data_IF_695420913378
#
_entry.id   IF_695420913378
#
_cell.length_a   1.000
_cell.length_b   1.000
_cell.length_c   1.000
_cell.angle_alpha   90.00
_cell.angle_beta   90.00
_cell.angle_gamma   90.00
#
_symmetry.space_group_name_H-M   'P 1'
#
loop_
_entity.id
_entity.type
_entity.pdbx_description
1 polymer ?
#
# COMPACT_ATOMS: atom_id res chain seq x y z
N UNK A 1 -0.39 16.82 70.55
CA UNK A 1 0.73 17.04 71.26
C UNK A 1 1.21 15.61 70.81
N UNK A 2 2.20 14.88 69.39
CA UNK A 2 2.76 15.77 68.24
C UNK A 2 2.04 14.81 67.04
N UNK A 3 1.90 16.01 66.04
CA UNK A 3 1.92 15.02 64.79
C UNK A 3 3.22 15.32 64.19
N UNK A 4 3.71 14.14 63.07
CA UNK A 4 4.90 14.58 62.80
C UNK A 4 4.53 14.02 61.37
N UNK A 5 4.61 14.96 60.21
CA UNK A 5 4.39 15.00 58.90
C UNK A 5 5.65 14.02 58.36
N UNK A 6 5.28 13.36 57.26
CA UNK A 6 6.76 12.87 56.38
C UNK A 6 6.01 12.57 55.03
N UNK A 7 5.90 14.46 54.78
CA UNK A 7 5.68 15.03 53.24
C UNK A 7 6.54 13.65 52.27
N UNK A 8 5.94 12.75 51.80
CA UNK A 8 6.78 11.76 50.53
C UNK A 8 6.54 12.55 49.29
N UNK A 9 7.72 13.50 48.71
CA UNK A 9 7.96 13.70 47.43
C UNK A 9 7.05 13.05 46.50
N UNK A 10 6.36 13.45 45.55
CA UNK A 10 6.06 12.82 44.37
C UNK A 10 6.62 13.49 43.22
N UNK A 11 8.09 12.90 43.12
CA UNK A 11 9.01 13.09 41.86
C UNK A 11 8.12 12.35 40.75
N UNK A 12 7.53 13.19 40.12
CA UNK A 12 6.91 12.83 38.63
C UNK A 12 8.26 12.24 37.89
N UNK A 13 7.96 10.96 37.47
CA UNK A 13 8.14 10.04 35.92
C UNK A 13 7.37 10.75 35.29
N UNK A 14 7.62 11.45 34.50
CA UNK A 14 6.51 11.93 33.21
C UNK A 14 7.83 10.92 31.93
N UNK A 15 7.33 9.73 32.29
CA UNK A 15 7.68 9.17 30.53
C UNK A 15 6.70 9.34 29.48
N UNK A 16 7.89 10.11 28.98
CA UNK A 16 7.11 10.76 27.25
C UNK A 16 6.87 9.61 26.98
N UNK A 17 5.99 9.02 26.63
CA UNK A 17 4.87 8.14 26.14
C UNK A 17 5.26 8.36 24.63
N UNK A 18 6.08 7.77 23.55
CA UNK A 18 6.40 7.81 22.27
C UNK A 18 4.94 7.43 22.03
N UNK A 19 4.15 8.02 21.35
CA UNK A 19 2.96 8.29 20.95
C UNK A 19 3.10 6.65 19.45
N UNK A 20 2.76 5.39 20.05
CA UNK A 20 2.65 4.61 19.54
C UNK A 20 1.89 4.91 17.60
N UNK A 21 2.62 4.78 16.89
CA UNK A 21 1.96 5.28 15.44
C UNK A 21 1.67 4.15 14.82
N UNK A 22 0.04 3.67 14.39
CA UNK A 22 0.80 2.11 13.42
C UNK A 22 0.57 2.33 12.23
N UNK A 23 0.36 4.12 11.47
CA UNK A 23 0.69 4.06 10.37
C UNK A 23 2.07 4.09 10.27
N UNK A 24 3.28 4.92 11.01
CA UNK A 24 4.87 4.62 10.73
C UNK A 24 5.34 3.68 11.02
N UNK A 25 4.60 2.36 11.75
CA UNK A 25 4.98 0.84 11.40
C UNK A 25 4.43 0.08 10.25
N UNK A 26 3.54 0.33 9.45
CA UNK A 26 2.86 0.27 8.54
C UNK A 26 3.88 0.93 7.31
N UNK A 27 4.29 1.94 7.32
CA UNK A 27 4.89 2.52 6.43
C UNK A 27 6.66 2.29 6.48
N UNK A 28 7.01 1.79 7.71
CA UNK A 28 8.38 1.00 8.10
C UNK A 28 8.31 -0.98 7.15
N UNK A 29 7.33 -0.90 7.63
CA UNK A 29 7.21 -2.30 7.01
C UNK A 29 7.09 -2.45 5.57
N UNK A 30 6.10 -2.23 4.86
CA UNK A 30 6.30 -1.69 3.38
C UNK A 30 8.01 -1.18 2.84
N UNK A 31 8.74 -0.05 3.09
CA UNK A 31 9.58 0.04 2.73
C UNK A 31 10.32 -1.07 2.91
N UNK A 32 10.51 -1.81 3.93
CA UNK A 32 11.65 -2.79 4.21
C UNK A 32 11.15 -4.03 2.84
N UNK A 33 9.94 -4.34 2.94
CA UNK A 33 10.18 -4.95 1.38
C UNK A 33 10.24 -4.34 0.20
N UNK A 34 10.11 -3.12 -0.37
CA UNK A 34 10.69 -2.83 -1.00
C UNK A 34 12.16 -2.58 -1.61
N UNK A 35 12.83 -2.41 -0.51
CA UNK A 35 14.74 -2.71 -0.85
C UNK A 35 14.83 -4.16 -0.67
N UNK A 36 13.75 -5.16 -0.85
CA UNK A 36 14.35 -6.75 -1.28
C UNK A 36 14.54 -6.02 -2.62
N UNK A 37 16.00 -6.23 -3.42
CA UNK A 37 16.42 -6.50 -4.50
C UNK A 37 16.16 -6.91 -5.65
N UNK A 38 16.14 -8.81 -4.95
CA UNK A 38 15.30 -9.44 -6.60
C UNK A 38 14.94 -10.85 -5.35
N UNK A 39 14.33 -11.32 -6.52
CA UNK A 39 13.36 -12.89 -6.01
C UNK A 39 13.86 -13.93 -6.69
N UNK A 40 13.60 -14.78 -5.87
CA UNK A 40 14.14 -16.13 -6.67
C UNK A 40 13.20 -16.68 -7.80
N UNK A 41 13.53 -17.18 -8.61
CA UNK A 41 12.96 -17.32 -9.77
C UNK A 41 11.32 -17.92 -9.67
N UNK A 42 11.05 -18.83 -8.97
CA UNK A 42 10.30 -19.93 -8.46
C UNK A 42 8.88 -18.91 -7.66
N UNK A 43 8.70 -18.12 -7.44
CA UNK A 43 7.84 -17.05 -6.73
C UNK A 43 8.19 -15.77 -7.23
N UNK A 44 8.98 -15.76 -7.92
CA UNK A 44 9.37 -14.15 -8.53
C UNK A 44 8.25 -13.20 -9.01
N UNK A 45 7.71 -13.43 -10.10
CA UNK A 45 5.98 -13.40 -10.20
C UNK A 45 5.23 -12.82 -9.30
N UNK A 46 5.05 -13.66 -8.52
CA UNK A 46 3.81 -13.42 -7.29
C UNK A 46 4.67 -12.33 -5.87
N UNK A 47 5.75 -12.12 -6.37
CA UNK A 47 6.97 -12.01 -5.25
C UNK A 47 6.32 -10.07 -5.46
N UNK A 48 6.75 -10.07 -7.01
CA UNK A 48 6.81 -8.24 -7.39
C UNK A 48 5.40 -7.96 -7.17
N UNK A 49 4.42 -8.83 -8.26
CA UNK A 49 3.19 -8.38 -6.93
C UNK A 49 2.37 -8.18 -6.57
N UNK A 50 2.69 -8.70 -5.30
CA UNK A 50 2.81 -7.90 -3.76
C UNK A 50 3.46 -6.96 -3.36
N UNK A 51 4.98 -6.57 -3.61
CA UNK A 51 5.47 -5.50 -3.69
C UNK A 51 5.29 -4.64 -4.67
N UNK A 52 4.33 -4.29 -5.62
CA UNK A 52 3.99 -3.43 -6.83
C UNK A 52 2.21 -2.59 -5.86
N UNK A 53 1.64 -3.92 -5.08
CA UNK A 53 0.59 -2.96 -4.63
C UNK A 53 1.39 -2.65 -3.09
N UNK A 54 1.80 -2.90 -2.46
CA UNK A 54 2.89 -2.40 -1.46
C UNK A 54 3.31 -1.12 -1.62
N UNK A 55 3.87 -0.73 -2.60
CA UNK A 55 4.27 0.54 -3.13
C UNK A 55 3.01 1.46 -3.43
N UNK A 56 2.15 0.77 -3.97
CA UNK A 56 0.86 1.56 -4.11
C UNK A 56 0.18 2.24 -2.98
N UNK A 57 0.19 0.92 -1.73
CA UNK A 57 -0.20 1.33 -0.84
C UNK A 57 0.25 2.17 0.23
N UNK A 58 1.22 2.28 -0.26
CA UNK A 58 2.64 3.29 0.70
C UNK A 58 2.17 5.12 -0.25
N UNK A 59 2.27 5.15 -0.98
CA UNK A 59 1.34 6.18 -1.81
C UNK A 59 0.09 6.90 -1.32
N UNK A 60 -0.80 5.82 -1.43
CA UNK A 60 -2.27 5.71 -0.54
C UNK A 60 -1.70 6.35 0.61
N UNK A 61 -1.10 5.59 1.75
CA UNK A 61 -0.64 6.37 2.58
C UNK A 61 0.08 7.81 2.99
N UNK A 62 0.84 8.07 2.34
CA UNK A 62 1.20 9.40 2.42
C UNK A 62 0.34 10.57 2.02
N UNK A 63 -0.95 9.86 1.18
CA UNK A 63 -1.57 11.16 1.02
C UNK A 63 -3.04 11.15 2.12
N UNK A 64 -2.95 10.21 2.68
CA UNK A 64 -3.92 9.78 4.15
C UNK A 64 -3.89 10.28 5.45
N UNK A 65 -2.00 10.67 5.30
CA UNK A 65 -1.48 10.33 6.96
C UNK A 65 -2.18 11.33 7.45
N UNK A 66 -2.39 12.61 6.60
CA UNK A 66 -2.66 14.17 7.00
C UNK A 66 -4.49 14.19 7.42
N UNK A 67 -5.44 13.35 6.57
CA UNK A 67 -6.26 12.80 7.32
C UNK A 67 -6.95 11.98 8.26
N UNK A 68 -6.27 11.49 8.25
CA UNK A 68 -6.14 10.29 8.85
C UNK A 68 -6.42 10.20 10.59
N UNK A 69 -5.15 11.41 10.89
CA UNK A 69 -5.01 12.33 12.65
C UNK A 69 -6.13 13.12 13.00
N UNK A 70 -6.63 13.05 14.38
CA UNK A 70 -6.51 11.57 14.92
C UNK A 70 -7.30 10.46 14.49
N UNK A 71 -6.63 9.56 14.62
CA UNK A 71 -7.29 8.01 15.00
C UNK A 71 -8.61 7.56 16.10
N UNK A 72 -9.80 7.43 15.78
CA UNK A 72 -10.60 6.95 16.39
C UNK A 72 -10.06 5.60 16.94
N UNK A 73 -10.46 4.83 18.17
CA UNK A 73 -10.13 3.75 18.31
C UNK A 73 -10.37 2.32 17.70
N UNK A 74 -11.35 2.35 16.57
CA UNK A 74 -11.84 1.52 15.59
C UNK A 74 -10.65 1.36 14.19
N UNK A 75 -10.22 2.41 14.03
CA UNK A 75 -9.03 2.58 13.14
C UNK A 75 -7.62 2.20 13.81
N UNK A 76 -7.82 2.49 14.85
CA UNK A 76 -6.29 2.05 15.30
C UNK A 76 -6.38 0.18 15.33
N UNK A 77 -7.53 -0.15 15.66
CA UNK A 77 -7.78 -1.84 15.58
C UNK A 77 -7.91 -1.85 14.26
N UNK A 78 -7.91 -1.63 13.11
CA UNK A 78 -8.10 -1.89 11.93
C UNK A 78 -6.46 -1.79 11.24
N UNK A 79 -6.05 -0.85 11.64
CA UNK A 79 -4.83 -0.81 11.16
C UNK A 79 -3.40 -1.56 11.58
N UNK A 80 -4.25 -2.15 12.79
CA UNK A 80 -3.07 -2.75 13.46
C UNK A 80 -3.43 -4.23 13.24
N UNK A 81 -4.29 -4.69 12.72
CA UNK A 81 -4.82 -5.72 12.02
C UNK A 81 -4.25 -5.87 10.47
N UNK A 82 -4.37 -4.52 10.06
CA UNK A 82 -3.60 -4.30 8.73
C UNK A 82 -1.86 -5.03 8.79
N UNK A 83 -1.16 -4.02 9.64
CA UNK A 83 -0.01 -4.32 10.35
C UNK A 83 0.38 -5.42 10.03
N UNK A 84 -0.41 -6.56 10.61
CA UNK A 84 0.09 -7.70 10.95
C UNK A 84 -0.17 -8.43 9.71
N UNK A 85 -1.21 -8.53 8.77
CA UNK A 85 -0.79 -9.07 7.51
C UNK A 85 0.44 -8.52 6.62
N UNK A 86 0.46 -7.58 6.98
CA UNK A 86 1.70 -6.65 5.98
C UNK A 86 3.19 -7.50 6.89
N UNK A 87 3.25 -7.68 8.27
CA UNK A 87 4.04 -8.62 8.58
C UNK A 87 4.27 -9.84 8.33
N UNK A 88 3.07 -10.71 8.13
CA UNK A 88 2.74 -11.84 7.56
C UNK A 88 3.58 -11.82 6.21
N UNK A 89 3.01 -10.65 5.40
CA UNK A 89 3.60 -11.05 4.11
C UNK A 89 4.93 -10.63 3.99
N UNK A 90 5.32 -9.53 4.86
CA UNK A 90 7.00 -9.42 4.61
C UNK A 90 7.73 -10.63 4.69
N UNK A 91 7.46 -11.15 5.90
CA UNK A 91 8.07 -12.59 6.10
C UNK A 91 8.02 -13.80 4.80
N UNK A 92 7.07 -13.81 4.05
CA UNK A 92 6.98 -14.44 2.93
C UNK A 92 8.12 -14.00 1.58
N UNK A 93 7.86 -12.99 1.33
CA UNK A 93 8.46 -12.62 0.67
C UNK A 93 10.24 -12.17 0.78
N UNK A 94 10.23 -12.27 2.25
CA UNK A 94 11.83 -12.25 2.81
C UNK A 94 12.27 -13.81 2.69
N UNK A 95 11.31 -14.89 2.52
CA UNK A 95 11.40 -16.46 2.39
C UNK A 95 12.08 -16.65 0.69
N UNK A 96 11.10 -15.58 0.10
CA UNK A 96 11.13 -15.35 -1.50
C UNK A 96 11.91 -14.54 -2.17
N UNK A 97 13.08 -13.61 -1.63
CA UNK A 97 14.58 -13.17 -1.78
C UNK A 97 15.83 -14.10 -1.32
N UNK A 98 15.79 -14.40 0.28
CA UNK A 98 16.63 -14.81 1.08
C UNK A 98 17.03 -16.35 1.11
N UNK A 99 15.99 -16.92 0.98
CA UNK A 99 15.64 -18.39 1.01
C UNK A 99 16.43 -19.36 -0.11
N UNK A 100 16.30 -20.88 0.11
CA UNK A 100 17.42 -21.24 -0.69
C UNK A 100 16.52 -22.02 -1.49
N UNK A 101 17.26 -21.79 -2.65
CA UNK A 101 16.46 -22.50 -4.34
C UNK A 101 15.97 -23.33 -4.11
N UNK A 102 16.48 -24.35 -3.46
CA UNK A 102 16.03 -25.96 -3.65
C UNK A 102 15.06 -26.10 -2.84
N UNK A 103 14.97 -25.84 -1.51
CA UNK A 103 13.82 -25.64 -0.49
C UNK A 103 12.89 -24.74 -1.08
N UNK A 104 12.65 -23.60 -1.74
CA UNK A 104 11.57 -23.01 -2.58
C UNK A 104 11.03 -24.03 -3.67
N UNK A 105 11.95 -24.49 -4.54
CA UNK A 105 11.31 -25.80 -5.81
C UNK A 105 11.26 -26.83 -5.32
N UNK A 106 11.03 -27.35 -3.76
CA UNK A 106 10.59 -28.03 -3.43
C UNK A 106 9.53 -27.86 -3.03
N UNK A 107 9.03 -27.19 -2.43
CA UNK A 107 7.91 -26.33 -1.28
C UNK A 107 7.16 -25.56 -1.96
N UNK A 108 7.43 -25.91 -3.22
CA UNK A 108 6.39 -24.65 -4.41
C UNK A 108 5.21 -24.60 -3.78
N UNK A 109 4.46 -25.42 -3.71
CA UNK A 109 3.00 -25.98 -3.37
C UNK A 109 2.62 -25.06 -2.03
N UNK A 110 3.18 -25.36 -0.66
CA UNK A 110 3.01 -25.00 0.32
C UNK A 110 3.08 -23.37 0.10
N UNK A 111 4.29 -23.38 -0.59
CA UNK A 111 4.65 -21.21 -0.62
C UNK A 111 3.45 -20.32 -1.61
N UNK A 112 3.15 -21.42 -2.31
CA UNK A 112 1.97 -20.96 -2.75
C UNK A 112 0.37 -20.86 -2.54
N UNK A 113 0.34 -21.74 -1.38
CA UNK A 113 -0.70 -21.87 -1.14
C UNK A 113 -0.71 -20.53 0.35
N UNK A 114 0.71 -20.56 0.70
CA UNK A 114 1.04 -19.17 2.01
C UNK A 114 0.84 -17.86 0.88
N UNK A 115 1.41 -17.66 -0.51
CA UNK A 115 0.95 -16.33 -1.02
C UNK A 115 -0.94 -16.40 -1.77
N UNK A 116 -1.33 -17.33 -1.67
CA UNK A 116 -2.94 -17.41 -1.78
C UNK A 116 -3.74 -16.52 -0.41
N UNK A 117 -3.09 -17.54 1.01
CA UNK A 117 -3.64 -16.98 2.52
C UNK A 117 -3.33 -15.84 2.33
N UNK A 118 -2.20 -14.99 1.77
CA UNK A 118 -1.49 -13.72 1.97
C UNK A 118 -2.54 -12.59 1.62
N UNK A 119 -3.13 -13.19 0.11
CA UNK A 119 -4.16 -12.32 -0.84
C UNK A 119 -5.46 -12.21 -0.06
N UNK A 120 -6.06 -13.50 0.19
CA UNK A 120 -7.21 -13.64 1.66
C UNK A 120 -7.04 -12.37 2.15
N UNK A 121 -5.76 -12.49 3.08
CA UNK A 121 -6.09 -11.95 4.23
C UNK A 121 -6.12 -9.94 4.32
N UNK A 122 -5.25 -9.37 3.13
CA UNK A 122 -5.16 -8.43 2.51
C UNK A 122 -6.67 -8.09 2.14
N UNK A 123 -7.40 -8.94 1.37
CA UNK A 123 -8.40 -8.87 0.84
C UNK A 123 -9.93 -8.49 1.87
N UNK A 124 -9.66 -9.29 3.12
CA UNK A 124 -10.35 -9.65 4.23
C UNK A 124 -10.17 -7.66 5.12
N UNK A 125 -8.84 -7.54 5.08
CA UNK A 125 -8.32 -6.54 5.91
C UNK A 125 -9.07 -5.23 5.02
N UNK A 126 -8.73 -5.39 4.00
CA UNK A 126 -9.45 -4.08 3.30
C UNK A 126 -10.77 -3.94 3.04
N UNK A 127 -11.32 -5.01 3.21
CA UNK A 127 -12.89 -5.32 2.93
C UNK A 127 -13.41 -4.85 4.58
N UNK A 128 -12.76 -4.93 5.71
CA UNK A 128 -13.18 -4.38 6.67
C UNK A 128 -12.71 -2.96 7.06
N UNK A 129 -12.41 -1.97 6.23
CA UNK A 129 -11.86 -0.62 6.50
C UNK A 129 -13.09 0.04 6.50
N UNK A 130 -13.12 0.88 8.17
CA UNK A 130 -14.51 1.96 9.05
C UNK A 130 -14.23 2.93 7.98
N UNK A 131 -14.95 2.54 6.77
CA UNK A 131 -14.89 4.50 6.20
C UNK A 131 -15.81 5.02 6.45
N UNK A 132 -16.96 5.38 7.18
CA UNK A 132 -18.03 5.83 7.75
C UNK A 132 -17.33 6.28 9.00
N UNK A 133 -16.66 5.71 9.86
CA UNK A 133 -15.52 6.35 10.93
C UNK A 133 -14.28 6.97 10.76
N UNK A 134 -13.54 6.53 9.54
CA UNK A 134 -12.45 7.56 9.40
C UNK A 134 -12.63 8.43 8.64
N UNK A 135 -13.79 9.04 8.34
CA UNK A 135 -13.97 10.30 7.45
C UNK A 135 -13.53 10.31 6.08
N UNK A 136 -13.48 9.10 5.63
CA UNK A 136 -12.48 8.40 4.15
C UNK A 136 -13.37 8.74 3.44
N UNK A 137 -15.03 8.54 3.75
CA UNK A 137 -15.93 8.52 2.50
C UNK A 137 -16.14 9.70 1.56
N UNK A 138 -16.00 11.17 1.91
CA UNK A 138 -16.27 12.46 0.95
C UNK A 138 -15.14 12.61 0.30
N UNK A 139 -13.56 12.66 0.89
CA UNK A 139 -12.30 13.24 -0.15
C UNK A 139 -12.07 11.93 -1.35
N UNK A 140 -11.81 10.85 -0.66
CA UNK A 140 -11.14 9.60 -1.15
C UNK A 140 -12.38 9.16 -2.47
N UNK A 141 -13.17 9.29 -2.24
CA UNK A 141 -13.92 8.42 -3.34
C UNK A 141 -14.03 9.08 -4.90
N UNK A 142 -13.35 10.51 -4.43
CA UNK A 142 -13.51 10.92 -5.68
C UNK A 142 -12.10 11.41 -7.37
N UNK A 143 -11.38 11.46 -6.28
CA UNK A 143 -9.52 11.79 -7.04
C UNK A 143 -9.00 10.96 -6.73
N UNK A 144 -8.93 10.39 -7.77
CA UNK A 144 -6.94 9.88 -8.14
C UNK A 144 -6.48 8.24 -7.69
N UNK A 145 -7.53 7.67 -7.30
CA UNK A 145 -7.22 5.98 -6.33
C UNK A 145 -7.43 5.07 -7.83
N UNK A 146 -8.79 5.59 -8.41
CA UNK A 146 -8.98 4.81 -9.23
C UNK A 146 -8.51 4.33 -10.88
N UNK A 147 -8.37 5.84 -10.93
CA UNK A 147 -7.77 6.49 -12.35
C UNK A 147 -6.27 5.49 -11.98
N UNK A 148 -5.18 5.63 -10.83
CA UNK A 148 -3.98 5.40 -10.66
C UNK A 148 -4.04 3.73 -11.04
N UNK A 149 -5.07 3.00 -10.34
CA UNK A 149 -4.95 1.84 -10.00
C UNK A 149 -5.46 1.55 -12.10
N UNK A 150 -6.47 2.03 -12.79
CA UNK A 150 -6.66 1.89 -13.95
C UNK A 150 -5.39 2.27 -14.97
N UNK A 151 -4.81 3.28 -14.60
CA UNK A 151 -3.34 3.12 -15.73
C UNK A 151 -2.82 2.18 -15.00
N UNK A 152 -2.33 1.76 -13.97
CA UNK A 152 -1.94 1.14 -13.52
C UNK A 152 -1.55 -0.56 -14.43
N UNK A 153 -2.78 -1.12 -14.42
CA UNK A 153 -3.47 -2.56 -15.23
C UNK A 153 -3.08 -2.39 -16.63
N UNK A 154 -2.98 -1.08 -17.49
CA UNK A 154 -3.07 -0.86 -18.67
C UNK A 154 -1.41 -0.80 -18.67
N UNK A 155 -0.38 -0.08 -18.02
CA UNK A 155 0.55 -0.45 -18.22
C UNK A 155 1.71 -1.39 -17.64
N UNK A 156 1.03 -2.32 -17.01
CA UNK A 156 1.55 -3.53 -16.72
C UNK A 156 2.60 -4.53 -17.28
N UNK A 157 2.32 -4.53 -18.88
CA UNK A 157 2.79 -5.79 -19.92
C UNK A 157 3.40 -7.14 -19.49
N UNK A 158 2.19 -7.81 -20.13
CA UNK A 158 2.10 -9.31 -20.39
C UNK A 158 1.29 -10.29 -20.46
N UNK A 159 0.52 -9.52 -20.66
CA UNK A 159 -0.98 -9.81 -21.72
C UNK A 159 -1.44 -8.88 -22.75
N UNK A 160 -1.79 -9.41 -24.03
CA UNK A 160 -2.57 -8.33 -24.66
C UNK A 160 -3.97 -8.24 -24.12
N UNK A 161 -4.79 -8.93 -23.38
CA UNK A 161 -5.84 -9.17 -22.35
C UNK A 161 -6.20 -8.56 -21.29
N UNK A 162 -4.71 -7.59 -20.69
CA UNK A 162 -4.96 -7.08 -19.40
C UNK A 162 -6.09 -5.53 -19.37
N UNK A 163 -5.83 -4.77 -20.20
CA UNK A 163 -6.66 -3.54 -20.33
C UNK A 163 -7.97 -4.12 -21.03
N UNK A 164 -9.13 -4.68 -19.93
CA UNK A 164 -10.44 -4.93 -20.06
C UNK A 164 -10.93 -3.68 -20.96
N UNK A 165 -11.96 -3.66 -22.19
CA UNK A 165 -12.83 -2.64 -22.41
C UNK A 165 -13.31 -1.35 -21.79
N UNK A 166 -13.83 -2.43 -20.35
CA UNK A 166 -14.24 -1.44 -18.91
C UNK A 166 -13.20 -0.09 -18.48
N UNK A 167 -11.86 -0.93 -18.60
CA UNK A 167 -10.59 -0.10 -17.61
C UNK A 167 -10.59 0.86 -18.83
N UNK A 168 -10.43 0.97 -19.97
CA UNK A 168 -10.19 1.80 -21.29
C UNK A 168 -11.05 2.82 -21.08
N UNK A 169 -12.48 2.12 -21.25
CA UNK A 169 -13.84 3.41 -21.11
C UNK A 169 -13.79 3.68 -19.83
N UNK A 170 -13.37 3.72 -18.50
CA UNK A 170 -13.15 4.61 -17.72
C UNK A 170 -11.84 5.19 -17.23
N UNK A 171 -11.04 5.16 -17.96
CA UNK A 171 -9.72 6.02 -17.71
C UNK A 171 -10.11 6.89 -19.32
N UNK A 172 -11.06 6.55 -20.32
CA UNK A 172 -11.20 7.91 -21.13
C UNK A 172 -12.14 8.58 -20.51
N UNK A 173 -13.50 8.40 -19.99
CA UNK A 173 -14.31 9.16 -19.18
C UNK A 173 -13.37 10.17 -18.15
N UNK A 174 -12.32 9.38 -17.18
CA UNK A 174 -11.53 10.31 -15.87
C UNK A 174 -10.38 11.30 -16.36
N UNK A 175 -10.01 11.08 -18.07
CA UNK A 175 -9.11 11.52 -18.24
C UNK A 175 -9.55 12.84 -19.09
N UNK A 176 -11.06 12.55 -19.29
CA UNK A 176 -12.15 13.40 -20.21
C UNK A 176 -11.44 13.05 -21.81
N UNK A 177 -10.85 11.96 -22.38
CA UNK A 177 -10.68 11.55 -23.87
C UNK A 177 -11.90 10.87 -24.34
N UNK A 178 -12.42 11.94 -24.38
CA UNK A 178 -14.26 11.06 -25.12
C UNK A 178 -13.79 11.15 -26.78
N UNK A 179 -13.34 11.49 -27.33
CA UNK A 179 -13.29 11.98 -28.81
C UNK A 179 -11.87 11.77 -29.12
N UNK A 180 -12.05 11.48 -30.67
CA UNK A 180 -10.50 11.58 -31.67
C UNK A 180 -10.16 12.56 -31.41
N UNK A 181 -10.78 13.60 -31.22
CA UNK A 181 -10.47 15.40 -30.80
C UNK A 181 -9.55 15.29 -29.85
N UNK A 182 -9.66 15.16 -28.72
CA UNK A 182 -9.16 15.21 -26.91
C UNK A 182 -8.01 14.62 -27.85
N UNK A 183 -7.61 13.06 -28.15
CA UNK A 183 -6.72 12.17 -27.57
C UNK A 183 -5.95 13.04 -28.90
N UNK A 184 -5.92 13.42 -30.15
CA UNK A 184 -5.05 14.40 -30.88
C UNK A 184 -4.46 16.06 -30.17
N UNK A 185 -5.46 15.96 -29.43
CA UNK A 185 -4.69 17.34 -28.29
C UNK A 185 -3.75 16.91 -27.66
N UNK A 186 -4.21 15.57 -26.67
CA UNK A 186 -3.31 15.34 -25.65
C UNK A 186 -2.29 14.30 -26.58
N UNK A 187 -2.24 13.71 -27.99
CA UNK A 187 -1.28 13.64 -28.45
C UNK A 187 -0.36 14.38 -28.77
N UNK A 188 -0.32 15.87 -29.07
CA UNK A 188 0.19 17.03 -29.49
C UNK A 188 0.56 16.90 -28.14
N UNK A 189 0.10 17.34 -26.56
CA UNK A 189 0.86 17.72 -25.72
C UNK A 189 1.91 16.86 -25.52
N UNK A 190 1.97 15.16 -25.21
CA UNK A 190 2.78 14.72 -24.79
C UNK A 190 3.72 14.63 -25.77
N UNK A 191 3.88 14.93 -26.91
CA UNK A 191 4.92 14.96 -27.99
C UNK A 191 5.87 16.23 -27.55
N UNK A 192 5.13 17.08 -27.66
CA UNK A 192 5.71 18.05 -26.88
C UNK A 192 6.66 18.23 -25.64
N UNK A 193 6.02 17.69 -24.97
CA UNK A 193 6.77 17.50 -23.24
C UNK A 193 7.91 16.43 -22.92
N UNK A 194 7.55 15.36 -24.47
CA UNK A 194 8.84 14.36 -24.48
C UNK A 194 10.23 14.96 -25.39
N UNK A 195 9.49 15.96 -26.15
CA UNK A 195 10.72 16.86 -26.98
C UNK A 195 11.86 17.80 -26.17
N UNK A 196 10.68 18.62 -24.87
CA UNK A 196 11.10 19.05 -23.99
C UNK A 196 12.07 18.62 -23.08
N UNK A 197 11.90 16.98 -22.48
CA UNK A 197 12.50 16.21 -21.67
C UNK A 197 13.99 15.39 -22.68
N UNK A 198 14.06 15.92 -23.91
CA UNK A 198 15.30 15.49 -24.54
C UNK A 198 16.27 16.44 -24.97
N UNK A 199 15.80 17.54 -24.70
CA UNK A 199 16.27 18.64 -24.58
C UNK A 199 17.47 19.34 -23.51
N UNK A 200 17.10 18.38 -22.38
CA UNK A 200 17.91 18.37 -20.88
C UNK A 200 18.93 17.24 -20.54
#
# INVERSE_FOLDING_TARGET
>A
MYQMEEERDVSSYELSEEKYDPLEEIHRVIQSVVQFDEYRRTQRKESHNLVRRFKFMLLLWEELHDLLQPFLEIGVTWLTKVKDVLLFTKDLLKLCSQGSKIHLALETEVVMITFQKVYDKLSQAFGDVPCDEIGILDEVKEQDTELAMDMMVVFSDNDDRNADSAIIERLAKKLELYSVKDLNIETLAIRNLAAERKGQ
#
